data_IF_046454696311
#
_entry.id   IF_046454696311
#
_cell.length_a   1.000
_cell.length_b   1.000
_cell.length_c   1.000
_cell.angle_alpha   90.00
_cell.angle_beta   90.00
_cell.angle_gamma   90.00
#
_symmetry.space_group_name_H-M   'P 1'
#
loop_
_entity.id
_entity.type
_entity.pdbx_description
1 polymer ?
#
# COMPACT_ATOMS: atom_id res chain seq x y z
N UNK A 1 13.73 2.82 84.21
CA UNK A 1 15.14 2.55 83.00
C UNK A 1 13.95 2.41 81.91
N UNK A 2 14.19 3.69 81.14
CA UNK A 2 13.48 3.43 79.59
C UNK A 2 13.94 2.70 78.20
N UNK A 3 13.28 1.99 77.79
CA UNK A 3 13.53 1.29 76.64
C UNK A 3 12.91 1.82 75.71
N UNK A 4 13.15 3.29 74.73
CA UNK A 4 12.75 3.93 73.43
C UNK A 4 13.29 2.57 72.52
N UNK A 5 12.91 1.50 71.42
CA UNK A 5 12.86 0.94 70.92
C UNK A 5 12.54 1.84 69.13
N UNK A 6 14.02 2.46 68.91
CA UNK A 6 13.70 3.45 67.19
C UNK A 6 13.44 2.17 66.28
N UNK A 7 12.22 2.10 65.61
CA UNK A 7 11.59 1.44 64.80
C UNK A 7 12.01 2.40 63.56
N UNK A 8 13.49 1.85 62.56
CA UNK A 8 13.88 2.71 61.65
C UNK A 8 12.77 2.06 60.50
N UNK A 9 11.95 2.71 59.61
CA UNK A 9 10.72 2.49 58.69
C UNK A 9 11.64 2.30 57.13
N UNK A 10 12.75 1.71 57.11
CA UNK A 10 13.02 1.65 55.63
C UNK A 10 12.04 1.76 54.66
N UNK A 11 12.07 2.68 54.03
CA UNK A 11 11.06 3.04 52.80
C UNK A 11 11.85 2.75 51.63
N UNK A 12 11.75 1.62 50.77
CA UNK A 12 11.82 0.72 50.13
C UNK A 12 11.33 1.69 48.40
N UNK A 13 11.91 3.11 48.02
CA UNK A 13 11.74 3.38 46.85
C UNK A 13 11.46 2.80 45.53
N UNK A 14 10.78 1.63 45.18
CA UNK A 14 11.17 0.57 43.70
C UNK A 14 11.11 2.33 42.48
N UNK A 15 12.46 2.26 42.48
CA UNK A 15 12.58 3.49 41.03
C UNK A 15 11.97 2.21 39.83
N UNK A 16 10.92 2.61 39.81
CA UNK A 16 9.83 2.50 38.31
C UNK A 16 10.94 3.16 37.59
N UNK A 17 11.84 2.88 36.96
CA UNK A 17 12.62 3.46 35.77
C UNK A 17 11.46 3.76 34.43
N UNK A 18 11.51 5.35 34.76
CA UNK A 18 10.38 5.61 33.40
C UNK A 18 10.94 5.11 32.17
N UNK A 19 9.85 3.98 31.46
CA UNK A 19 10.69 3.97 30.34
C UNK A 19 11.08 5.40 29.52
N UNK A 20 12.31 5.31 28.28
CA UNK A 20 12.65 6.41 28.08
C UNK A 20 11.40 6.71 26.57
N UNK A 21 11.25 8.05 26.49
CA UNK A 21 10.10 8.11 25.27
C UNK A 21 10.63 8.60 24.21
N UNK A 22 10.44 8.56 22.78
CA UNK A 22 10.49 8.86 21.98
C UNK A 22 9.25 9.48 21.17
N UNK A 23 9.25 11.02 20.73
CA UNK A 23 8.00 11.12 19.55
C UNK A 23 8.13 11.11 18.22
N UNK A 24 7.24 10.79 17.52
CA UNK A 24 7.71 11.10 16.33
C UNK A 24 5.86 12.12 15.70
N UNK A 25 6.39 12.55 14.95
CA UNK A 25 5.38 13.38 14.11
C UNK A 25 5.20 13.40 12.37
N UNK A 26 4.25 13.42 12.02
CA UNK A 26 4.37 13.83 10.48
C UNK A 26 4.36 15.15 10.47
N UNK A 27 4.86 16.09 9.14
CA UNK A 27 5.06 17.41 8.88
C UNK A 27 6.54 17.68 9.29
N UNK A 28 7.11 17.30 10.77
CA UNK A 28 8.39 17.16 11.01
C UNK A 28 8.50 18.18 12.27
N UNK A 29 9.72 18.50 12.95
CA UNK A 29 10.42 19.80 13.43
C UNK A 29 11.98 20.08 13.09
N UNK A 30 12.44 21.26 13.46
CA UNK A 30 13.56 21.37 12.79
C UNK A 30 14.59 21.04 14.33
N UNK A 31 15.25 20.51 13.91
CA UNK A 31 16.29 19.81 14.70
C UNK A 31 15.51 18.93 16.06
N UNK A 32 14.86 18.04 15.22
CA UNK A 32 14.63 17.28 15.91
C UNK A 32 15.60 16.17 16.81
N UNK A 33 15.09 16.15 18.03
CA UNK A 33 15.87 14.91 18.89
C UNK A 33 15.10 14.19 19.63
N UNK A 34 13.65 13.88 19.42
CA UNK A 34 13.03 13.06 19.69
C UNK A 34 12.18 12.75 21.33
N UNK A 35 12.13 14.24 21.52
CA UNK A 35 11.50 14.65 23.14
C UNK A 35 10.15 14.92 22.08
N UNK A 36 9.28 15.52 23.61
CA UNK A 36 8.00 15.91 22.45
C UNK A 36 7.65 17.36 22.44
N UNK A 37 8.71 17.87 22.49
CA UNK A 37 8.95 19.59 22.27
C UNK A 37 9.82 19.48 20.29
N UNK A 38 10.86 18.30 20.47
CA UNK A 38 11.46 18.31 18.96
C UNK A 38 11.25 16.69 18.75
N UNK A 39 9.89 16.06 18.03
CA UNK A 39 9.72 15.34 17.69
C UNK A 39 10.36 14.77 16.61
N UNK A 40 10.80 13.37 16.25
CA UNK A 40 11.03 13.16 14.75
C UNK A 40 10.00 12.93 13.82
N UNK A 41 10.55 13.46 12.10
CA UNK A 41 9.77 13.34 11.49
C UNK A 41 9.55 11.52 10.74
N UNK A 42 10.86 11.29 11.03
CA UNK A 42 11.08 9.40 10.80
C UNK A 42 11.16 8.56 11.50
N UNK A 43 10.56 7.57 11.55
CA UNK A 43 10.20 6.17 12.37
C UNK A 43 11.27 5.79 11.82
N UNK A 44 11.77 5.80 10.82
CA UNK A 44 12.94 5.36 10.65
C UNK A 44 14.64 5.94 11.34
N UNK A 45 14.25 7.75 11.99
CA UNK A 45 15.53 7.82 12.63
C UNK A 45 15.06 7.38 14.18
N UNK A 46 13.72 8.02 14.68
CA UNK A 46 13.36 7.40 15.68
C UNK A 46 13.72 5.87 16.29
N UNK A 47 14.10 4.90 14.88
CA UNK A 47 14.30 3.63 15.07
C UNK A 47 15.62 3.43 15.32
N UNK A 48 16.32 4.18 14.85
CA UNK A 48 17.60 4.32 14.99
C UNK A 48 18.15 5.04 16.21
N UNK A 49 17.63 5.67 16.37
CA UNK A 49 17.87 6.38 17.97
C UNK A 49 17.99 5.44 18.97
N UNK A 50 16.57 4.59 18.87
CA UNK A 50 16.29 3.24 19.37
C UNK A 50 17.21 2.62 20.13
N UNK A 51 18.02 2.10 18.66
CA UNK A 51 19.43 1.28 18.91
C UNK A 51 20.20 1.79 20.10
N UNK A 52 20.25 2.57 20.17
CA UNK A 52 21.34 3.17 21.48
C UNK A 52 20.94 2.68 23.31
N UNK A 53 19.95 2.21 23.45
CA UNK A 53 19.22 1.73 24.09
C UNK A 53 19.01 0.53 24.31
N UNK A 54 18.89 -0.40 22.91
CA UNK A 54 18.48 -1.71 22.69
C UNK A 54 19.19 -2.46 23.82
N UNK A 55 18.10 -3.29 24.41
CA UNK A 55 19.07 -4.20 25.41
C UNK A 55 19.29 -3.59 26.91
N UNK A 56 19.37 -2.01 27.02
CA UNK A 56 20.13 -1.59 27.76
C UNK A 56 18.84 -1.04 28.93
N UNK A 57 17.85 -0.41 28.41
CA UNK A 57 16.56 0.13 28.80
C UNK A 57 15.60 0.03 28.23
N UNK A 58 14.32 -0.06 28.94
CA UNK A 58 13.01 0.32 28.21
C UNK A 58 12.79 1.53 27.90
N UNK A 59 11.91 1.13 26.37
CA UNK A 59 11.95 2.42 25.48
C UNK A 59 10.47 2.20 24.86
N UNK A 60 9.89 4.02 24.81
CA UNK A 60 8.29 3.76 24.05
C UNK A 60 8.77 4.64 22.82
N UNK A 61 8.46 3.94 21.37
CA UNK A 61 8.30 5.32 20.25
C UNK A 61 6.82 5.49 20.15
N UNK A 62 6.32 6.94 20.70
CA UNK A 62 5.38 7.26 20.42
C UNK A 62 4.96 7.87 19.27
N UNK A 63 3.83 7.67 18.21
CA UNK A 63 3.46 8.09 17.17
C UNK A 63 2.60 9.32 17.38
N UNK A 64 2.33 10.06 17.01
CA UNK A 64 1.62 11.41 17.34
C UNK A 64 0.03 11.37 16.32
N UNK A 65 -0.66 11.44 16.06
CA UNK A 65 -1.72 11.49 14.84
C UNK A 65 -1.49 11.88 13.25
N UNK A 66 -1.87 11.24 12.51
CA UNK A 66 -1.22 11.77 10.80
C UNK A 66 -1.21 10.56 10.01
N UNK A 67 -0.25 11.01 8.94
CA UNK A 67 -0.14 9.85 7.92
C UNK A 67 1.38 10.07 7.62
N UNK A 68 2.10 8.71 8.14
CA UNK A 68 3.49 8.64 7.70
C UNK A 68 3.71 8.03 6.69
N UNK A 69 3.74 8.59 5.39
CA UNK A 69 4.28 8.46 4.23
C UNK A 69 6.07 7.71 3.97
N UNK A 70 6.27 6.44 3.80
CA UNK A 70 7.16 6.22 3.89
C UNK A 70 8.24 6.76 2.95
N UNK A 71 9.31 7.07 2.48
CA UNK A 71 10.19 6.98 1.33
C UNK A 71 10.85 5.18 0.81
N UNK A 72 10.99 4.51 1.77
CA UNK A 72 11.83 3.40 1.65
C UNK A 72 10.97 2.59 3.23
N UNK A 73 11.04 1.33 2.97
CA UNK A 73 10.71 -0.07 4.13
C UNK A 73 11.88 0.27 4.66
N UNK A 74 11.17 0.47 6.11
CA UNK A 74 11.87 0.24 7.28
C UNK A 74 12.27 -1.20 7.35
N UNK A 75 14.05 -1.06 7.87
CA UNK A 75 14.25 -2.57 8.15
C UNK A 75 14.52 -2.83 9.47
N UNK A 76 13.58 -3.39 10.33
CA UNK A 76 14.26 -3.75 11.53
C UNK A 76 15.41 -5.10 11.35
N UNK A 77 16.44 -5.22 12.47
CA UNK A 77 17.22 -6.46 12.67
C UNK A 77 17.74 -6.45 14.09
N UNK A 78 18.53 -7.36 14.35
CA UNK A 78 19.05 -7.80 15.81
C UNK A 78 19.60 -6.93 16.06
N UNK A 79 19.98 -5.25 15.75
CA UNK A 79 19.99 -4.19 16.60
C UNK A 79 19.03 -3.31 16.89
N UNK A 80 18.13 -3.62 16.59
CA UNK A 80 16.77 -3.03 16.94
C UNK A 80 16.17 -4.39 18.33
N UNK A 81 17.19 -4.98 18.54
CA UNK A 81 15.96 -6.18 19.34
C UNK A 81 16.20 -5.56 21.02
N UNK A 82 14.72 -5.36 21.41
CA UNK A 82 14.72 -5.21 23.26
C UNK A 82 15.05 -6.42 23.81
N UNK A 83 14.93 -6.59 24.88
CA UNK A 83 14.98 -7.88 26.03
C UNK A 83 13.49 -7.90 26.99
N UNK A 84 13.43 -8.89 27.34
CA UNK A 84 12.19 -9.05 27.99
C UNK A 84 12.03 -8.50 29.23
N UNK A 85 13.37 -7.99 29.70
CA UNK A 85 13.62 -6.22 30.63
C UNK A 85 13.63 -5.28 30.27
N UNK A 86 13.81 -5.11 29.27
CA UNK A 86 13.96 -3.98 28.24
C UNK A 86 13.23 -4.02 26.93
N UNK A 87 11.99 -3.75 27.37
CA UNK A 87 11.34 -3.82 25.19
C UNK A 87 11.34 -2.35 24.82
N UNK A 88 11.56 -2.94 23.76
CA UNK A 88 11.35 -1.63 22.92
C UNK A 88 9.40 -1.53 22.29
N UNK A 89 9.08 -0.84 22.29
CA UNK A 89 7.55 -0.16 22.19
C UNK A 89 7.44 0.38 20.92
N UNK A 90 6.39 0.03 20.23
CA UNK A 90 5.84 1.53 18.94
C UNK A 90 4.73 1.65 19.26
N UNK A 91 3.69 2.98 19.63
CA UNK A 91 2.86 2.74 19.79
C UNK A 91 2.02 4.10 19.37
N UNK A 92 1.15 4.63 18.77
CA UNK A 92 0.18 5.81 18.25
C UNK A 92 -0.13 6.56 19.72
N UNK A 93 -0.06 7.67 19.74
CA UNK A 93 -0.22 8.40 21.54
C UNK A 93 -2.19 8.09 21.08
N UNK A 94 -3.01 8.11 20.07
CA UNK A 94 -4.00 8.07 20.05
C UNK A 94 -4.16 6.71 19.21
N UNK A 95 -4.39 5.29 19.45
CA UNK A 95 -5.07 4.48 18.81
C UNK A 95 -6.18 4.62 17.39
N UNK A 96 -5.89 4.00 16.62
CA UNK A 96 -6.74 4.66 14.98
C UNK A 96 -5.98 5.55 13.93
N UNK A 97 -5.29 6.32 15.22
CA UNK A 97 -4.82 7.66 14.49
C UNK A 97 -3.48 8.03 13.83
N UNK A 98 -2.58 6.60 14.03
CA UNK A 98 -1.27 7.11 13.17
C UNK A 98 -1.10 5.79 12.02
N UNK A 99 -1.07 6.28 10.84
CA UNK A 99 -1.34 6.01 9.69
C UNK A 99 -0.36 5.76 9.25
N UNK A 100 0.62 4.45 9.08
CA UNK A 100 1.78 4.39 7.87
C UNK A 100 1.47 4.28 6.50
N UNK A 101 1.81 5.04 5.61
CA UNK A 101 1.44 4.47 4.52
C UNK A 101 2.76 4.09 3.72
N UNK A 102 2.55 2.95 2.91
CA UNK A 102 3.63 2.93 1.83
C UNK A 102 3.43 3.71 0.36
N UNK A 103 2.24 4.19 0.20
CA UNK A 103 2.11 5.29 -1.08
C UNK A 103 2.61 6.36 -1.01
N UNK A 104 2.29 7.41 -2.03
CA UNK A 104 2.80 8.76 -1.99
C UNK A 104 1.75 9.54 -2.11
N UNK A 105 1.79 10.82 -1.64
CA UNK A 105 1.13 11.45 -2.08
C UNK A 105 1.20 12.84 -3.23
N UNK A 106 0.78 12.94 -4.49
CA UNK A 106 1.43 13.69 -5.31
C UNK A 106 0.92 14.95 -5.33
N UNK A 107 1.39 15.83 -5.40
CA UNK A 107 1.29 17.12 -5.90
C UNK A 107 1.11 17.62 -6.75
N UNK A 108 -0.13 16.97 -7.53
CA UNK A 108 -0.13 16.94 -9.17
C UNK A 108 -1.14 18.39 -9.70
N UNK A 109 -1.04 18.75 -10.63
CA UNK A 109 -1.46 20.09 -11.35
C UNK A 109 -1.98 19.41 -12.64
N UNK A 110 -3.93 19.11 -12.48
CA UNK A 110 -4.21 18.22 -13.57
C UNK A 110 -4.95 19.35 -15.17
N UNK A 111 -4.74 18.78 -16.20
CA UNK A 111 -5.72 19.43 -17.45
C UNK A 111 -6.40 19.08 -18.00
N UNK A 112 -7.26 19.76 -18.49
CA UNK A 112 -8.20 18.86 -19.50
C UNK A 112 -7.55 18.01 -20.50
N UNK A 113 -7.60 17.24 -20.69
CA UNK A 113 -7.22 16.37 -21.99
C UNK A 113 -8.35 15.59 -22.89
N UNK A 114 -9.71 15.35 -23.07
CA UNK A 114 -10.45 15.45 -23.93
C UNK A 114 -11.75 14.93 -23.51
N UNK A 115 -13.08 15.23 -23.84
CA UNK A 115 -13.93 15.30 -23.21
C UNK A 115 -13.80 15.28 -21.62
N UNK A 116 -14.30 14.44 -20.80
CA UNK A 116 -14.39 14.27 -19.22
C UNK A 116 -13.07 13.72 -18.30
N UNK A 117 -11.99 13.62 -19.45
CA UNK A 117 -10.48 13.17 -18.67
C UNK A 117 -9.49 14.57 -18.64
N UNK A 118 -9.05 14.09 -17.73
CA UNK A 118 -7.76 15.20 -16.94
C UNK A 118 -6.53 14.36 -17.47
N UNK A 119 -5.55 15.20 -17.21
CA UNK A 119 -4.00 14.36 -17.24
C UNK A 119 -3.45 15.34 -16.47
N UNK A 120 -2.69 14.34 -15.83
CA UNK A 120 -1.06 15.05 -15.08
C UNK A 120 0.07 14.94 -15.29
N UNK A 121 1.25 15.52 -15.02
CA UNK A 121 2.56 15.14 -15.02
C UNK A 121 2.93 14.49 -13.92
N UNK A 122 3.43 13.05 -13.74
CA UNK A 122 3.66 12.17 -12.95
C UNK A 122 5.14 12.60 -12.61
N UNK A 123 6.56 12.33 -11.73
CA UNK A 123 7.65 12.69 -11.73
C UNK A 123 8.07 11.34 -12.36
N UNK A 124 9.42 11.16 -12.81
CA UNK A 124 9.93 10.16 -13.27
C UNK A 124 10.19 8.89 -12.57
N UNK A 125 9.67 7.63 -12.46
CA UNK A 125 10.55 6.50 -11.41
C UNK A 125 9.49 6.24 -10.55
N UNK A 126 8.11 6.61 -10.69
CA UNK A 126 7.00 5.75 -10.15
C UNK A 126 6.69 4.39 -10.90
N UNK A 127 6.51 3.36 -11.00
CA UNK A 127 5.36 1.95 -11.51
C UNK A 127 4.50 1.88 -10.76
N UNK A 128 3.14 2.76 -11.24
CA UNK A 128 1.77 3.16 -10.61
C UNK A 128 0.70 1.83 -11.31
N UNK A 129 0.58 0.94 -9.99
CA UNK A 129 -0.14 0.02 -10.32
C UNK A 129 -1.82 0.41 -9.55
N UNK A 130 -1.66 1.10 -8.63
CA UNK A 130 -3.15 1.77 -7.75
C UNK A 130 -2.56 2.95 -7.84
N UNK A 131 -3.91 3.70 -7.91
CA UNK A 131 -4.38 5.14 -7.65
C UNK A 131 -5.61 5.28 -6.62
N UNK A 132 -5.27 6.09 -6.07
CA UNK A 132 -6.24 6.75 -4.90
C UNK A 132 -6.25 8.07 -4.91
N UNK A 133 -7.96 8.52 -5.10
CA UNK A 133 -8.61 10.09 -5.25
C UNK A 133 -9.70 10.22 -3.52
N UNK A 134 -8.79 11.34 -2.71
CA UNK A 134 -9.67 11.29 -2.02
C UNK A 134 -10.11 10.01 -0.80
N UNK A 135 -8.90 9.09 -0.22
CA UNK A 135 -8.62 7.95 0.00
C UNK A 135 -9.69 6.90 -0.94
N UNK A 136 -9.82 6.83 -1.64
CA UNK A 136 -10.76 5.84 -2.60
C UNK A 136 -9.89 5.51 -3.42
N UNK A 137 -9.94 4.20 -3.68
CA UNK A 137 -9.07 3.33 -4.88
C UNK A 137 -10.15 3.60 -5.86
N UNK A 138 -9.39 3.96 -7.38
CA UNK A 138 -10.05 4.43 -8.21
C UNK A 138 -9.34 2.84 -9.11
N UNK A 139 -10.45 2.61 -10.24
CA UNK A 139 -10.01 1.47 -11.19
C UNK A 139 -9.44 1.76 -12.24
N UNK A 140 -8.11 1.01 -12.45
CA UNK A 140 -7.47 0.81 -13.61
C UNK A 140 -8.17 0.85 -15.16
N UNK A 141 -7.82 1.18 -15.84
CA UNK A 141 -8.97 1.59 -16.94
C UNK A 141 -9.13 0.06 -17.77
N UNK A 142 -9.93 -0.06 -17.87
CA UNK A 142 -10.47 -1.59 -18.15
C UNK A 142 -11.54 -2.43 -18.96
N UNK A 143 -11.20 -3.46 -19.34
CA UNK A 143 -12.76 -4.25 -20.38
C UNK A 143 -12.94 -5.24 -20.33
N UNK A 144 -14.07 -5.96 -19.80
CA UNK A 144 -15.85 -4.93 -19.40
C UNK A 144 -15.31 -3.93 -18.71
N UNK A 145 -15.60 -2.79 -18.33
CA UNK A 145 -15.76 -1.89 -16.95
C UNK A 145 -16.89 -2.41 -15.85
N UNK A 146 -16.18 -2.61 -14.37
CA UNK A 146 -17.20 -3.05 -13.10
C UNK A 146 -18.15 -2.52 -13.32
N UNK A 147 -18.83 -3.12 -12.62
CA UNK A 147 -20.61 -2.92 -12.01
C UNK A 147 -20.13 -3.07 -10.57
N UNK A 148 -20.56 -2.01 -9.88
CA UNK A 148 -20.48 -1.78 -8.48
C UNK A 148 -21.41 -3.35 -7.64
N UNK A 149 -21.39 -3.73 -6.70
CA UNK A 149 -21.59 -4.91 -5.94
C UNK A 149 -21.57 -6.39 -6.83
N UNK A 150 -21.17 -6.62 -7.65
CA UNK A 150 -20.44 -7.71 -8.55
C UNK A 150 -19.51 -8.14 -7.57
N UNK A 151 -19.32 -9.84 -7.76
CA UNK A 151 -18.56 -10.50 -6.68
C UNK A 151 -16.92 -11.30 -7.28
N UNK A 152 -17.47 -11.26 -8.97
CA UNK A 152 -16.28 -11.86 -9.83
C UNK A 152 -15.75 -10.35 -10.85
N UNK A 153 -14.42 -10.47 -10.13
CA UNK A 153 -13.68 -8.85 -11.17
C UNK A 153 -14.62 -7.92 -11.03
N UNK A 154 -15.34 -7.46 -9.89
CA UNK A 154 -16.12 -6.48 -10.30
C UNK A 154 -17.35 -6.48 -11.31
N UNK A 155 -17.44 -7.47 -11.49
CA UNK A 155 -18.28 -7.72 -13.14
C UNK A 155 -19.28 -8.13 -13.01
N UNK A 156 -19.18 -9.80 -12.81
CA UNK A 156 -20.05 -10.71 -12.95
C UNK A 156 -20.94 -11.10 -11.45
N UNK A 157 -21.52 -12.18 -11.66
CA UNK A 157 -22.39 -13.37 -10.61
C UNK A 157 -21.57 -14.31 -10.85
N UNK A 158 -20.59 -14.94 -10.29
CA UNK A 158 -20.51 -16.10 -10.01
C UNK A 158 -21.59 -16.75 -10.12
N UNK A 159 -21.27 -18.41 -11.45
CA UNK A 159 -21.73 -18.95 -11.83
C UNK A 159 -20.85 -20.35 -12.46
N UNK A 160 -21.67 -21.58 -11.92
CA UNK A 160 -20.65 -23.19 -12.61
C UNK A 160 -21.38 -23.18 -14.21
N UNK A 161 -22.70 -22.67 -14.19
CA UNK A 161 -23.05 -22.70 -15.63
C UNK A 161 -23.07 -21.55 -16.78
N UNK A 162 -22.38 -21.08 -16.49
CA UNK A 162 -21.94 -19.52 -17.08
C UNK A 162 -21.65 -20.00 -18.71
N UNK A 163 -22.03 -19.20 -19.92
CA UNK A 163 -21.92 -18.99 -21.11
C UNK A 163 -20.79 -18.61 -21.40
N UNK A 164 -20.24 -18.88 -22.92
CA UNK A 164 -19.68 -16.98 -22.87
C UNK A 164 -20.16 -16.30 -23.43
N UNK A 165 -20.09 -15.24 -22.79
CA UNK A 165 -20.77 -13.79 -23.81
C UNK A 165 -19.73 -12.72 -24.36
N UNK A 166 -20.04 -13.20 -26.12
CA UNK A 166 -19.17 -12.51 -26.69
C UNK A 166 -19.19 -10.85 -26.64
N UNK A 167 -20.14 -10.17 -26.18
CA UNK A 167 -20.69 -9.04 -25.83
C UNK A 167 -19.63 -7.86 -24.74
N UNK A 168 -18.42 -9.10 -23.93
CA UNK A 168 -18.34 -8.82 -22.70
C UNK A 168 -16.63 -9.64 -22.76
N UNK A 169 -16.46 -10.30 -24.12
CA UNK A 169 -15.30 -10.97 -24.22
C UNK A 169 -13.91 -10.41 -24.75
N UNK A 170 -13.01 -9.94 -23.30
CA UNK A 170 -11.81 -9.08 -23.49
C UNK A 170 -10.64 -9.66 -24.82
N UNK A 171 -11.27 -10.77 -25.23
CA UNK A 171 -10.23 -11.56 -26.36
C UNK A 171 -11.03 -11.97 -27.86
N UNK A 172 -12.29 -10.90 -27.73
CA UNK A 172 -12.72 -11.11 -29.21
C UNK A 172 -11.94 -10.21 -29.94
N UNK A 173 -12.24 -10.76 -31.43
CA UNK A 173 -11.08 -10.01 -32.06
C UNK A 173 -11.53 -8.51 -32.48
N UNK A 174 -12.41 -7.90 -32.56
CA UNK A 174 -12.68 -6.86 -32.78
C UNK A 174 -12.48 -5.83 -31.64
N UNK A 175 -12.80 -6.60 -30.60
CA UNK A 175 -12.24 -5.76 -29.08
C UNK A 175 -10.54 -5.49 -29.05
N UNK A 176 -9.69 -6.72 -29.75
CA UNK A 176 -8.48 -6.29 -29.66
C UNK A 176 -7.63 -6.18 -30.54
N UNK A 177 -8.61 -5.30 -31.98
CA UNK A 177 -8.09 -4.49 -32.83
C UNK A 177 -8.60 -3.33 -32.49
N UNK A 178 -9.47 -2.53 -31.75
CA UNK A 178 -9.05 -1.47 -31.34
C UNK A 178 -8.48 -0.92 -30.76
N UNK A 179 -6.93 -1.71 -30.01
CA UNK A 179 -5.78 -0.91 -28.81
C UNK A 179 -4.79 -1.27 -29.55
N UNK A 180 -4.41 0.62 -30.12
CA UNK A 180 -3.41 0.62 -30.30
C UNK A 180 -2.04 -0.08 -29.90
N UNK A 181 -1.53 -0.16 -28.45
CA UNK A 181 -0.51 -0.54 -28.27
C UNK A 181 -1.18 -0.93 -26.70
N UNK A 182 -1.55 -2.29 -26.02
CA UNK A 182 -2.01 -3.08 -25.23
C UNK A 182 -0.82 -3.65 -24.68
N UNK A 183 0.26 -3.30 -24.77
CA UNK A 183 1.44 -4.06 -24.21
C UNK A 183 1.36 -3.26 -22.74
N UNK A 184 1.87 -4.15 -21.81
CA UNK A 184 1.59 -3.46 -20.22
C UNK A 184 0.01 -3.80 -19.49
N UNK A 185 -1.01 -4.24 -20.59
CA UNK A 185 -2.04 -4.59 -19.96
C UNK A 185 -2.01 -6.02 -19.30
N UNK A 186 -2.76 -6.19 -18.34
CA UNK A 186 -2.94 -7.38 -17.76
C UNK A 186 -4.39 -7.94 -18.18
N UNK A 187 -4.27 -9.20 -18.75
CA UNK A 187 -5.45 -10.53 -18.53
C UNK A 187 -5.78 -11.07 -17.25
N UNK A 188 -6.88 -11.02 -16.82
CA UNK A 188 -7.47 -11.60 -15.77
C UNK A 188 -8.50 -12.61 -16.44
N UNK A 189 -8.12 -13.73 -16.07
CA UNK A 189 -9.54 -14.79 -16.14
C UNK A 189 -9.71 -15.62 -14.46
N UNK A 190 -10.85 -16.14 -14.75
CA UNK A 190 -11.14 -17.30 -13.46
C UNK A 190 -10.41 -18.21 -14.66
N UNK A 191 -10.02 -19.42 -13.49
CA UNK A 191 -9.84 -20.81 -13.86
C UNK A 191 -10.65 -21.16 -14.51
N UNK A 192 -10.74 -22.09 -15.50
CA UNK A 192 -12.11 -23.37 -16.56
C UNK A 192 -13.08 -23.41 -15.31
N UNK A 193 -12.44 -24.01 -14.56
CA UNK A 193 -13.62 -24.95 -13.40
C UNK A 193 -13.67 -23.78 -12.24
N UNK A 194 -13.01 -23.04 -11.78
CA UNK A 194 -13.02 -21.86 -10.97
C UNK A 194 -12.41 -22.15 -9.67
N UNK A 195 -11.07 -22.36 -9.54
CA UNK A 195 -10.56 -22.71 -8.83
C UNK A 195 -9.28 -21.62 -8.52
N UNK A 196 -9.87 -20.36 -8.93
CA UNK A 196 -9.06 -19.47 -8.70
C UNK A 196 -8.70 -18.51 -9.77
N UNK A 197 -8.60 -17.38 -9.55
CA UNK A 197 -7.98 -16.77 -11.13
C UNK A 197 -6.79 -16.80 -10.92
N UNK A 198 -6.59 -16.48 -12.67
CA UNK A 198 -5.09 -16.37 -13.31
C UNK A 198 -4.63 -15.39 -13.55
N UNK A 199 -3.28 -14.38 -14.47
CA UNK A 199 -3.25 -13.66 -15.10
C UNK A 199 -2.45 -13.69 -15.87
N UNK A 200 -1.85 -12.69 -16.69
CA UNK A 200 -0.91 -12.24 -17.84
C UNK A 200 -0.69 -11.58 -17.73
N UNK A 201 0.37 -11.18 -18.30
CA UNK A 201 1.03 -9.83 -18.98
C UNK A 201 0.92 -10.46 -20.86
N UNK A 202 0.17 -8.86 -20.88
CA UNK A 202 0.17 -8.38 -22.49
C UNK A 202 1.31 -7.70 -22.90
N UNK A 203 2.12 -8.86 -23.56
CA UNK A 203 3.61 -8.20 -24.31
C UNK A 203 3.56 -7.70 -25.34
N UNK A 204 2.23 -7.57 -26.32
CA UNK A 204 1.72 -6.76 -27.01
C UNK A 204 1.22 -7.90 -28.27
N UNK A 205 0.83 -7.85 -29.78
CA UNK A 205 0.10 -8.23 -30.52
C UNK A 205 0.63 -9.22 -31.65
N UNK A 206 -0.30 -10.11 -32.13
CA UNK A 206 0.28 -11.57 -32.78
C UNK A 206 -0.98 -11.15 -34.25
N UNK A 207 -0.55 -9.90 -35.10
CA UNK A 207 -1.54 -9.55 -36.22
C UNK A 207 -2.28 -8.02 -35.52
N UNK A 208 -3.24 -8.07 -36.02
CA UNK A 208 -4.24 -6.79 -35.24
C UNK A 208 -4.78 -7.05 -34.49
N UNK A 209 -5.51 -8.56 -34.25
CA UNK A 209 -6.70 -8.89 -33.32
C UNK A 209 -6.43 -10.40 -32.25
N UNK A 210 -4.85 -10.22 -32.27
CA UNK A 210 -5.00 -11.21 -31.21
C UNK A 210 -3.44 -10.62 -30.03
N UNK A 211 -3.95 -11.22 -29.21
CA UNK A 211 -2.92 -10.46 -28.17
C UNK A 211 -1.58 -12.08 -27.71
N UNK A 212 -0.27 -11.26 -27.49
CA UNK A 212 0.60 -12.29 -27.28
C UNK A 212 0.49 -11.98 -25.41
N UNK A 213 0.79 -13.28 -25.00
CA UNK A 213 0.24 -13.18 -23.62
C UNK A 213 1.57 -14.11 -22.75
N UNK A 214 1.84 -13.77 -21.73
CA UNK A 214 2.79 -14.01 -20.54
C UNK A 214 2.64 -14.33 -19.42
N UNK A 215 2.19 -15.30 -18.60
CA UNK A 215 1.76 -15.61 -17.15
C UNK A 215 0.83 -16.92 -17.07
N UNK A 216 -0.11 -16.96 -16.22
CA UNK A 216 -1.01 -18.14 -16.33
C UNK A 216 -0.90 -19.62 -15.81
N UNK A 217 0.47 -19.28 -14.47
CA UNK A 217 0.74 -20.28 -13.87
C UNK A 217 0.75 -19.92 -12.12
N UNK A 218 -0.20 -19.32 -12.16
CA UNK A 218 -0.82 -18.87 -10.74
C UNK A 218 -1.63 -20.51 -10.18
N UNK A 219 -2.11 -20.73 -10.72
CA UNK A 219 -2.89 -21.86 -10.17
C UNK A 219 -2.26 -23.70 -10.40
N UNK A 220 -2.32 -24.12 -9.25
CA UNK A 220 -1.78 -25.19 -9.19
C UNK A 220 -1.93 -26.60 -10.46
N UNK A 221 -3.38 -25.92 -10.64
CA UNK A 221 -3.64 -27.36 -11.81
C UNK A 221 -4.25 -26.16 -13.00
N UNK A 222 -2.62 -26.27 -13.81
CA UNK A 222 -2.71 -25.10 -14.79
C UNK A 222 -3.95 -25.67 -16.20
N UNK A 223 -4.88 -24.72 -16.08
CA UNK A 223 -6.27 -25.07 -17.40
C UNK A 223 -6.69 -23.53 -18.23
N UNK A 224 -7.25 -23.86 -19.50
CA UNK A 224 -7.67 -23.03 -19.68
C UNK A 224 -8.57 -21.66 -19.05
N UNK A 225 -8.13 -20.27 -19.89
CA UNK A 225 -9.05 -19.47 -19.52
C UNK A 225 -10.84 -19.65 -19.30
N UNK A 226 -11.24 -19.21 -18.17
CA UNK A 226 -12.90 -19.13 -17.98
C UNK A 226 -13.42 -18.50 -19.51
N UNK A 227 -14.05 -19.16 -19.99
CA UNK A 227 -14.90 -18.15 -21.49
C UNK A 227 -15.58 -16.68 -21.18
N UNK A 228 -16.16 -16.74 -20.14
CA UNK A 228 -16.74 -15.44 -19.70
C UNK A 228 -16.50 -14.35 -18.77
N UNK A 229 -15.49 -15.28 -17.83
CA UNK A 229 -14.95 -14.29 -16.55
C UNK A 229 -13.54 -14.15 -16.58
N UNK A 230 -13.25 -13.31 -17.70
CA UNK A 230 -12.16 -12.55 -18.07
C UNK A 230 -12.38 -11.22 -18.24
N UNK A 231 -11.51 -10.06 -17.66
CA UNK A 231 -11.43 -8.73 -18.15
C UNK A 231 -9.75 -8.22 -18.61
N UNK A 232 -9.48 -7.57 -19.23
CA UNK A 232 -8.17 -6.68 -19.41
C UNK A 232 -8.27 -5.34 -18.70
N UNK A 233 -7.19 -5.21 -18.05
CA UNK A 233 -6.75 -3.58 -17.69
C UNK A 233 -5.41 -2.46 -17.99
N UNK A 234 -5.66 -1.75 -17.77
CA UNK A 234 -4.51 -0.67 -17.82
C UNK A 234 -4.41 -1.00 -19.68
N UNK A 235 -5.66 -0.69 -20.47
CA UNK A 235 -5.43 -0.03 -21.98
C UNK A 235 -5.84 1.42 -21.88
N UNK A 236 -5.48 2.18 -22.15
CA UNK A 236 -5.75 3.34 -22.73
C UNK A 236 -6.94 3.70 -23.24
N UNK A 237 -7.34 3.18 -24.31
CA UNK A 237 -8.63 2.92 -24.97
C UNK A 237 -9.76 2.61 -24.24
N UNK A 238 -9.59 1.82 -23.10
CA UNK A 238 -10.72 1.49 -22.47
C UNK A 238 -10.96 2.40 -20.84
N UNK A 239 -10.08 3.38 -21.07
CA UNK A 239 -10.58 4.69 -20.50
C UNK A 239 -11.84 5.38 -20.57
N UNK A 240 -13.15 4.80 -20.34
CA UNK A 240 -14.73 5.26 -21.10
C UNK A 240 -15.48 5.59 -19.62
N UNK A 241 -14.96 5.02 -18.55
CA UNK A 241 -16.34 5.47 -17.33
C UNK A 241 -15.59 6.08 -15.94
N UNK A 242 -16.28 6.72 -15.46
CA UNK A 242 -16.12 7.47 -14.28
C UNK A 242 -15.18 6.49 -13.33
N UNK A 243 -14.38 7.21 -12.88
CA UNK A 243 -13.36 6.43 -11.41
C UNK A 243 -12.10 5.79 -12.23
N UNK A 244 -11.95 5.78 -13.76
CA UNK A 244 -11.13 5.12 -14.19
C UNK A 244 -9.40 5.87 -14.65
N UNK A 245 -8.66 5.19 -14.29
CA UNK A 245 -7.61 5.67 -14.88
C UNK A 245 -6.54 4.84 -15.83
N UNK A 246 -5.10 5.86 -16.30
CA UNK A 246 -4.50 5.13 -16.72
C UNK A 246 -3.01 5.98 -16.42
N UNK A 247 -1.92 5.05 -16.74
CA UNK A 247 -0.55 5.86 -16.27
C UNK A 247 0.09 5.19 -17.81
N UNK A 248 0.31 6.45 -18.05
CA UNK A 248 1.32 6.23 -19.68
C UNK A 248 3.15 6.72 -19.07
N UNK A 249 3.34 5.15 -18.50
CA UNK A 249 4.98 5.31 -17.86
C UNK A 249 5.89 5.54 -19.02
N UNK A 250 5.84 5.83 -20.04
CA UNK A 250 6.94 6.17 -21.41
C UNK A 250 6.45 7.48 -21.43
N UNK A 251 5.94 8.56 -21.49
CA UNK A 251 5.23 9.67 -21.19
C UNK A 251 5.51 10.59 -19.95
N UNK A 252 5.53 9.83 -18.70
CA UNK A 252 5.06 10.31 -17.22
C UNK A 252 3.30 10.53 -17.09
N UNK A 253 2.83 10.67 -17.50
CA UNK A 253 1.41 11.13 -17.75
C UNK A 253 0.23 9.93 -17.19
N UNK A 254 -0.26 10.55 -16.13
CA UNK A 254 -1.77 10.04 -16.01
C UNK A 254 -2.70 10.60 -16.02
N UNK A 255 -3.78 9.87 -16.50
CA UNK A 255 -4.95 10.20 -17.27
C UNK A 255 -6.00 9.75 -16.09
N UNK A 256 -7.03 10.59 -15.75
CA UNK A 256 -7.82 10.20 -15.16
C UNK A 256 -9.59 10.81 -15.76
N UNK A 257 -10.73 9.42 -15.53
CA UNK A 257 -12.08 9.68 -15.85
C UNK A 257 -12.47 10.36 -14.52
N UNK A 258 -12.79 11.23 -13.90
CA UNK A 258 -13.23 11.45 -12.95
C UNK A 258 -14.61 11.02 -12.33
N UNK A 259 -14.60 10.66 -10.98
CA UNK A 259 -16.06 10.58 -10.58
C UNK A 259 -17.04 11.49 -10.68
N UNK A 260 -18.29 11.36 -10.74
CA UNK A 260 -19.17 12.82 -10.31
C UNK A 260 -19.01 13.85 -8.87
N UNK A 261 -18.33 13.29 -8.02
CA UNK A 261 -17.58 13.80 -6.84
C UNK A 261 -16.19 14.30 -6.89
N UNK A 262 -15.82 14.58 -7.59
CA UNK A 262 -14.53 14.82 -7.75
C UNK A 262 -14.35 16.78 -7.74
N UNK A 263 -13.33 17.18 -6.93
CA UNK A 263 -12.88 18.07 -6.94
C UNK A 263 -11.60 18.42 -7.44
N UNK A 264 -11.06 18.57 -8.71
CA UNK A 264 -9.93 18.41 -9.46
C UNK A 264 -8.43 19.49 -8.77
N UNK A 265 -9.65 20.84 -8.06
CA UNK A 265 -8.46 21.62 -7.38
C UNK A 265 -8.10 20.86 -6.25
N UNK A 266 -8.89 20.47 -5.36
CA UNK A 266 -8.83 20.09 -3.76
C UNK A 266 -8.31 18.17 -3.75
N UNK A 267 -8.47 17.77 -4.64
CA UNK A 267 -8.54 16.27 -4.64
C UNK A 267 -7.35 15.90 -4.24
N UNK A 268 -6.92 14.75 -3.28
CA UNK A 268 -5.64 14.40 -2.65
C UNK A 268 -5.22 13.12 -3.94
N UNK A 269 -4.17 13.42 -4.12
CA UNK A 269 -4.13 12.40 -5.25
C UNK A 269 -2.73 11.35 -4.53
N UNK A 270 -3.18 9.95 -4.41
CA UNK A 270 -1.86 9.32 -3.65
C UNK A 270 -1.72 7.85 -4.72
N UNK A 271 -0.39 7.37 -4.87
CA UNK A 271 -0.56 6.13 -5.30
C UNK A 271 0.79 5.10 -4.33
N UNK A 272 0.65 3.92 -4.49
CA UNK A 272 1.26 3.03 -3.92
C UNK A 272 2.37 3.10 -4.50
N UNK A 273 3.63 2.99 -3.53
CA UNK A 273 5.08 2.79 -4.11
C UNK A 273 5.98 2.09 -3.48
N UNK A 274 6.05 1.66 -2.13
CA UNK A 274 5.99 0.19 -1.06
C UNK A 274 5.73 -0.69 -1.97
N UNK A 275 6.71 -2.03 -1.34
CA UNK A 275 5.54 -3.49 -1.03
C UNK A 275 5.72 -3.77 0.12
N UNK A 276 6.50 -3.25 0.75
CA UNK A 276 6.97 -3.64 2.68
C UNK A 276 6.94 -2.34 3.56
N UNK A 277 6.16 -2.19 4.26
CA UNK A 277 6.22 -0.61 5.19
C UNK A 277 7.49 -0.99 6.27
N UNK A 278 7.11 -2.32 6.99
CA UNK A 278 8.19 -2.80 7.93
C UNK A 278 9.10 -4.79 6.97
N UNK A 279 10.28 -4.20 7.43
CA UNK A 279 10.99 -5.74 7.33
C UNK A 279 11.21 -6.31 8.82
N UNK A 280 11.82 -7.67 8.87
CA UNK A 280 11.92 -8.28 10.47
C UNK A 280 12.94 -8.97 9.60
N UNK A 281 14.00 -8.59 9.75
CA UNK A 281 15.74 -9.20 8.80
C UNK A 281 16.12 -9.80 10.41
N UNK A 282 15.78 -10.73 10.78
CA UNK A 282 17.26 -11.47 12.36
C UNK A 282 17.64 -13.02 11.29
N UNK A 283 18.62 -13.25 11.80
CA UNK A 283 18.79 -14.89 11.09
C UNK A 283 18.35 -15.37 12.98
N UNK A 284 18.75 -16.94 12.47
CA UNK A 284 18.27 -17.89 13.96
C UNK A 284 18.87 -17.44 14.98
N UNK A 285 20.44 -17.17 14.53
CA UNK A 285 20.91 -16.92 15.57
C UNK A 285 21.15 -15.62 16.47
N UNK A 286 20.97 -13.97 15.55
CA UNK A 286 20.79 -13.07 15.60
C UNK A 286 19.18 -12.82 15.36
N UNK A 287 17.74 -12.84 16.21
CA UNK A 287 17.00 -12.82 15.59
C UNK A 287 16.62 -11.42 16.39
N UNK A 288 15.65 -10.80 15.91
CA UNK A 288 14.66 -9.43 15.98
C UNK A 288 13.81 -9.99 16.79
N UNK A 289 13.74 -9.02 18.52
CA UNK A 289 13.60 -9.81 19.23
C UNK A 289 12.63 -8.68 20.06
N UNK A 290 11.54 -8.50 21.11
CA UNK A 290 11.04 -7.53 21.90
C UNK A 290 11.31 -6.11 21.10
N UNK A 291 11.17 -5.85 20.06
CA UNK A 291 10.70 -4.99 19.24
C UNK A 291 9.38 -5.17 18.58
N UNK A 292 8.50 -4.29 18.64
CA UNK A 292 7.09 -4.13 18.44
C UNK A 292 6.27 -4.37 19.34
N UNK A 293 6.44 -4.97 20.74
CA UNK A 293 5.53 -5.93 20.86
C UNK A 293 4.01 -5.67 21.22
N UNK A 294 3.36 -4.39 20.88
CA UNK A 294 1.80 -4.17 20.21
C UNK A 294 2.06 -3.37 19.27
N UNK A 295 1.98 -3.37 17.83
CA UNK A 295 1.67 -2.33 17.04
C UNK A 295 0.38 -2.02 17.12
N UNK A 296 -0.60 -1.17 17.39
CA UNK A 296 -1.97 -0.33 17.76
C UNK A 296 -2.00 0.46 16.84
N UNK A 297 -2.12 0.34 15.78
CA UNK A 297 -2.34 1.08 14.79
C UNK A 297 -3.57 1.51 14.88
#
# INVERSE_FOLDING_TARGET
MKNISLLLLVVAYSIVGSAKEIYVTPGGTEKANGSISYPFHSIDDARKMAQQYAGKESLTIYLNDGIYYLDKTIKFTSKDSGTKKFPIYYKAVNEGKAIISGGKHLNVKWTTYKNEIFVCDIPNGFDIDQLFIDNKRETMARYPNSIPGKNVFDRWVLSHDAKADAATDALAKEKVAQWKNPKGAYLHAMHRSLWGDMHWLVTGKKGESKLKLEGGWQNNRPDKMHKKYRFIENVFEELDAPGEWYYNKEESLLYYYPRKDFDIKTAKVEIVSLRHLFEFNGTKEKSVTYSLARLNF
#
